data_IF_241342217311
#
_entry.id   IF_241342217311
#
_cell.length_a   1.000
_cell.length_b   1.000
_cell.length_c   1.000
_cell.angle_alpha   90.00
_cell.angle_beta   90.00
_cell.angle_gamma   90.00
#
_symmetry.space_group_name_H-M   'P 1'
#
loop_
_entity.id
_entity.type
_entity.pdbx_description
1 polymer ?
#
# COMPACT_ATOMS: atom_id res chain seq x y z
N UNK A 1 31.43 33.09 -18.15
CA UNK A 1 32.32 33.90 -17.99
C UNK A 1 31.94 34.92 -16.30
N UNK A 2 33.07 34.93 -15.87
CA UNK A 2 32.99 34.93 -14.29
C UNK A 2 32.75 36.58 -14.04
N UNK A 3 32.21 37.08 -12.71
CA UNK A 3 32.69 37.83 -11.99
C UNK A 3 33.24 37.21 -10.25
N UNK A 4 34.51 37.84 -10.70
CA UNK A 4 35.51 37.86 -9.18
C UNK A 4 35.34 39.21 -8.89
N UNK A 5 35.10 39.77 -7.98
CA UNK A 5 35.31 40.58 -6.80
C UNK A 5 35.24 40.56 -5.51
N UNK A 6 35.55 41.13 -4.70
CA UNK A 6 36.81 41.33 -4.08
C UNK A 6 37.01 41.65 -2.75
N UNK A 7 37.84 40.22 -1.93
CA UNK A 7 37.72 40.42 -0.38
C UNK A 7 38.65 41.84 0.09
N UNK A 8 38.22 42.66 0.57
CA UNK A 8 38.92 44.09 1.24
C UNK A 8 38.41 43.81 2.66
N UNK A 9 39.43 43.13 3.46
CA UNK A 9 39.97 43.26 5.01
C UNK A 9 40.12 44.75 5.01
N UNK A 10 39.55 45.20 6.00
CA UNK A 10 39.73 47.03 6.58
C UNK A 10 39.73 46.81 8.22
N UNK A 11 40.80 46.78 8.62
CA UNK A 11 41.11 46.97 9.59
C UNK A 11 41.12 48.16 10.21
N UNK A 12 40.12 48.32 11.18
CA UNK A 12 40.75 50.00 12.24
C UNK A 12 40.30 49.49 13.62
N UNK A 13 41.41 49.38 14.32
CA UNK A 13 41.08 49.46 15.39
C UNK A 13 40.57 50.39 16.09
N UNK A 14 39.54 51.00 17.69
CA UNK A 14 39.25 51.33 18.19
C UNK A 14 38.82 50.51 19.31
N UNK A 15 39.95 50.72 20.43
CA UNK A 15 39.54 50.52 21.49
C UNK A 15 38.55 51.19 22.31
N UNK A 16 37.70 50.69 23.00
CA UNK A 16 36.81 51.52 23.84
C UNK A 16 35.98 50.32 25.06
N UNK A 17 36.42 50.23 25.87
CA UNK A 17 35.87 49.04 27.27
C UNK A 17 34.53 49.98 27.33
N UNK A 18 33.53 48.91 27.58
CA UNK A 18 32.84 48.74 28.68
C UNK A 18 31.33 48.06 28.57
N UNK A 19 31.31 47.27 29.55
CA UNK A 19 30.00 46.13 30.12
C UNK A 19 29.48 45.21 29.23
N UNK A 20 29.61 44.23 29.82
CA UNK A 20 28.96 43.04 29.26
C UNK A 20 27.61 42.86 29.58
N UNK A 21 26.75 42.55 28.61
CA UNK A 21 25.51 42.46 28.92
C UNK A 21 25.34 40.92 28.22
N UNK A 22 25.46 39.69 29.04
CA UNK A 22 25.71 38.36 28.76
C UNK A 22 24.53 37.90 28.48
N UNK A 23 24.01 38.07 27.18
CA UNK A 23 22.87 37.84 27.09
C UNK A 23 23.20 36.00 26.30
N UNK A 24 22.74 35.14 27.45
CA UNK A 24 22.67 33.49 27.09
C UNK A 24 21.85 33.32 25.92
N UNK A 25 22.26 33.23 25.14
CA UNK A 25 22.17 32.79 23.60
C UNK A 25 22.11 30.99 23.44
N UNK A 26 21.17 30.28 24.46
CA UNK A 26 21.47 28.91 24.31
C UNK A 26 21.46 28.80 22.13
N UNK A 27 22.41 28.66 22.48
CA UNK A 27 23.22 27.74 21.36
C UNK A 27 22.66 26.78 20.70
N UNK A 28 21.58 26.42 20.25
CA UNK A 28 20.50 25.60 19.64
C UNK A 28 21.70 25.30 18.22
N UNK A 29 22.30 24.33 18.39
CA UNK A 29 23.48 23.98 17.41
C UNK A 29 22.51 23.04 16.32
N UNK A 30 22.19 24.06 15.44
CA UNK A 30 21.48 23.80 14.60
C UNK A 30 22.10 22.30 13.66
N UNK A 31 22.11 21.26 14.12
CA UNK A 31 22.40 19.63 13.65
C UNK A 31 21.46 19.98 12.43
N UNK A 32 21.89 20.31 10.96
CA UNK A 32 21.47 19.92 10.03
C UNK A 32 20.56 18.45 10.45
N UNK A 33 20.00 18.21 9.34
CA UNK A 33 18.71 16.78 9.34
C UNK A 33 19.62 15.39 9.78
N UNK A 34 19.21 14.70 10.40
CA UNK A 34 20.22 13.80 11.07
C UNK A 34 20.87 12.98 9.80
N UNK A 35 21.96 12.27 10.85
CA UNK A 35 23.19 11.47 9.71
C UNK A 35 22.47 10.18 9.15
N UNK A 36 22.29 9.72 7.75
CA UNK A 36 21.70 9.04 7.35
C UNK A 36 22.30 7.19 7.56
N UNK A 37 21.27 7.00 8.57
CA UNK A 37 21.96 5.23 8.80
C UNK A 37 21.52 4.36 7.97
N UNK A 38 22.64 3.98 7.21
CA UNK A 38 22.30 3.31 5.68
C UNK A 38 22.27 2.15 6.22
N UNK A 39 22.03 1.32 6.98
CA UNK A 39 22.39 0.31 7.48
C UNK A 39 21.05 -0.16 7.24
N UNK A 40 19.67 -0.15 7.09
CA UNK A 40 18.38 -0.46 6.73
C UNK A 40 17.53 0.48 6.19
N UNK A 41 17.32 0.07 4.92
CA UNK A 41 15.78 0.56 4.48
C UNK A 41 14.35 0.84 5.01
N UNK A 42 14.26 1.53 5.70
CA UNK A 42 13.42 1.24 6.81
C UNK A 42 11.77 1.98 6.02
N UNK A 43 10.81 0.72 6.26
CA UNK A 43 9.34 1.44 5.36
C UNK A 43 8.00 1.18 6.51
N UNK A 44 7.22 2.21 6.50
CA UNK A 44 6.11 2.08 7.48
C UNK A 44 4.98 1.33 7.05
N UNK A 45 4.51 0.17 7.25
CA UNK A 45 3.88 -0.45 6.60
C UNK A 45 2.84 -0.24 8.26
N UNK A 46 1.18 0.13 7.43
CA UNK A 46 0.21 -0.05 8.48
C UNK A 46 -0.41 -1.49 8.15
N UNK A 47 -1.17 -1.83 8.79
CA UNK A 47 -1.34 -3.74 9.47
C UNK A 47 -2.05 -3.41 10.30
N UNK A 48 -3.23 -4.22 10.12
CA UNK A 48 -3.71 -4.78 11.52
C UNK A 48 -3.25 -5.27 12.66
N UNK A 49 -3.27 -5.26 13.30
CA UNK A 49 -2.16 -5.97 14.72
C UNK A 49 -2.33 -7.10 14.76
N UNK A 50 -0.77 -7.95 14.70
CA UNK A 50 -0.83 -9.55 14.82
C UNK A 50 -1.65 -10.14 13.24
N UNK A 51 -1.83 -9.82 12.28
CA UNK A 51 -1.99 -9.82 11.25
C UNK A 51 -0.66 -10.45 9.85
N UNK A 52 0.23 -9.54 10.64
CA UNK A 52 1.36 -9.65 9.50
C UNK A 52 2.58 -10.78 9.88
N UNK A 53 2.12 -10.99 11.32
CA UNK A 53 3.39 -12.31 11.75
C UNK A 53 3.29 -13.24 11.19
N UNK A 54 4.54 -13.95 10.97
CA UNK A 54 4.65 -14.89 9.60
C UNK A 54 4.46 -15.32 8.44
N UNK A 55 4.00 -13.56 8.13
CA UNK A 55 3.29 -14.00 6.62
C UNK A 55 4.48 -13.50 6.01
N UNK A 56 4.53 -13.77 4.39
CA UNK A 56 5.20 -13.26 3.46
C UNK A 56 4.87 -12.60 2.21
N UNK A 57 5.58 -11.87 1.88
CA UNK A 57 4.71 -11.10 0.92
C UNK A 57 5.66 -11.22 -0.64
N UNK A 58 4.93 -11.76 -1.98
CA UNK A 58 5.07 -12.05 -2.94
C UNK A 58 4.62 -10.67 -4.30
N UNK A 59 5.64 -10.93 -5.38
CA UNK A 59 5.44 -10.60 -6.33
C UNK A 59 4.56 -10.84 -7.16
N UNK A 60 3.42 -10.84 -7.75
CA UNK A 60 1.84 -11.20 -8.39
C UNK A 60 1.68 -9.60 -9.52
N UNK A 61 1.40 -10.26 -10.67
CA UNK A 61 0.42 -9.38 -11.51
C UNK A 61 -0.57 -8.50 -10.84
N UNK A 62 -0.47 -7.55 -11.22
CA UNK A 62 -1.58 -7.00 -10.84
C UNK A 62 -2.65 -6.80 -12.09
N UNK A 63 -3.85 -7.57 -11.20
CA UNK A 63 -5.35 -8.21 -12.73
C UNK A 63 -5.62 -7.49 -13.76
N UNK A 64 -5.58 -5.91 -13.32
CA UNK A 64 -5.76 -4.89 -14.76
C UNK A 64 -4.45 -4.38 -15.38
N UNK A 65 -3.54 -4.52 -14.59
CA UNK A 65 -2.22 -4.11 -15.59
C UNK A 65 -1.12 -4.82 -15.99
N UNK A 66 -1.25 -6.21 -15.45
CA UNK A 66 -0.01 -7.14 -15.52
C UNK A 66 0.80 -6.65 -14.91
N UNK A 67 1.18 -5.32 -14.22
CA UNK A 67 2.39 -4.85 -13.49
C UNK A 67 2.65 -5.78 -12.28
N UNK A 68 3.93 -5.61 -11.83
CA UNK A 68 4.57 -6.79 -10.88
C UNK A 68 3.75 -5.99 -9.43
N UNK A 69 2.68 -6.02 -8.80
CA UNK A 69 2.41 -5.74 -7.49
C UNK A 69 3.01 -6.73 -5.97
N UNK A 70 3.16 -6.05 -4.93
CA UNK A 70 3.02 -6.96 -3.69
C UNK A 70 2.10 -7.95 -2.94
N UNK A 71 1.89 -9.27 -2.70
CA UNK A 71 0.64 -9.33 -2.18
C UNK A 71 0.82 -10.20 -1.31
N UNK A 72 0.26 -10.36 0.09
CA UNK A 72 0.19 -11.26 0.71
C UNK A 72 -0.34 -12.58 0.69
N UNK A 73 -0.02 -13.76 0.40
CA UNK A 73 -0.61 -14.74 -0.08
C UNK A 73 -0.83 -15.82 1.02
N UNK A 74 -1.46 -16.42 1.40
CA UNK A 74 -1.59 -18.04 2.31
C UNK A 74 -2.87 -18.49 2.07
N UNK A 75 -3.11 -20.01 2.76
CA UNK A 75 -4.46 -20.30 2.28
C UNK A 75 -5.43 -19.33 3.11
N UNK A 76 -5.06 -18.32 3.99
CA UNK A 76 -6.75 -17.64 4.74
C UNK A 76 -6.41 -16.04 3.60
N UNK A 77 -4.81 -15.60 3.62
CA UNK A 77 -4.92 -14.18 2.98
C UNK A 77 -4.96 -14.00 1.67
N UNK A 78 -5.16 -12.90 1.62
CA UNK A 78 -5.71 -12.57 -0.11
C UNK A 78 -5.26 -10.92 0.18
N UNK A 79 -4.04 -9.95 0.67
CA UNK A 79 -4.22 -9.32 0.45
C UNK A 79 -2.88 -8.13 -0.35
N UNK A 80 -3.78 -6.93 -0.76
CA UNK A 80 -2.23 -6.42 -1.45
C UNK A 80 -2.08 -5.13 -0.72
N UNK A 81 -0.44 -4.62 -1.05
CA UNK A 81 0.13 -3.66 -0.43
C UNK A 81 0.30 -2.75 -1.68
N UNK A 82 0.01 -1.50 -1.10
CA UNK A 82 -0.77 -0.19 -1.52
C UNK A 82 0.54 0.73 -1.09
N UNK A 83 1.10 1.37 -1.78
CA UNK A 83 1.68 2.25 -1.68
C UNK A 83 0.91 3.76 -1.42
N UNK A 84 0.40 4.51 -0.79
CA UNK A 84 -0.54 5.50 -0.36
C UNK A 84 0.61 6.99 -0.25
N UNK A 85 0.37 7.76 -1.04
CA UNK A 85 1.59 9.08 -0.49
C UNK A 85 1.27 9.72 -1.72
N UNK A 86 2.22 11.27 -1.73
CA UNK A 86 2.10 11.94 -2.21
C UNK A 86 3.73 12.14 -2.62
N UNK A 87 4.27 12.60 -3.65
CA UNK A 87 5.77 13.20 -4.37
C UNK A 87 6.51 13.89 -2.78
N UNK A 88 7.49 14.17 -2.92
CA UNK A 88 8.36 15.08 -1.74
C UNK A 88 8.22 15.14 -0.22
N UNK A 89 7.82 13.63 -0.03
CA UNK A 89 7.50 13.44 1.52
C UNK A 89 8.67 12.60 2.53
N UNK A 90 8.71 12.98 3.52
CA UNK A 90 9.81 12.11 4.27
C UNK A 90 9.24 11.85 5.23
N UNK A 91 9.32 10.63 6.16
CA UNK A 91 9.42 10.65 7.64
C UNK A 91 10.72 10.22 8.17
N UNK A 92 10.07 11.62 9.70
CA UNK A 92 11.28 11.41 10.88
C UNK A 92 11.16 10.40 11.88
N UNK A 93 12.01 9.82 12.11
CA UNK A 93 11.61 8.06 12.98
C UNK A 93 13.05 8.18 13.96
N UNK A 94 12.62 9.22 14.99
CA UNK A 94 13.56 8.61 16.13
C UNK A 94 15.03 10.20 15.59
N UNK A 95 16.56 9.28 15.40
CA UNK A 95 16.82 10.10 15.09
C UNK A 95 17.05 9.70 13.30
N UNK A 96 16.32 9.19 12.35
CA UNK A 96 16.57 9.03 10.94
C UNK A 96 15.67 9.38 9.83
N UNK A 97 16.28 9.81 9.13
CA UNK A 97 15.22 10.04 7.82
C UNK A 97 14.66 9.38 7.09
N UNK A 98 13.51 8.98 6.86
CA UNK A 98 12.96 8.26 5.44
C UNK A 98 12.62 8.79 4.46
N UNK A 99 13.27 8.56 3.22
CA UNK A 99 13.04 9.13 2.26
C UNK A 99 11.43 9.01 1.23
N UNK A 100 11.34 7.62 1.04
CA UNK A 100 10.35 7.33 0.39
C UNK A 100 8.91 8.01 0.56
N UNK A 101 8.60 8.16 1.88
CA UNK A 101 7.68 9.53 2.44
C UNK A 101 5.98 8.60 2.08
N UNK A 102 5.82 7.69 1.76
CA UNK A 102 4.69 6.84 1.22
C UNK A 102 4.29 5.97 2.47
N UNK A 103 3.16 5.81 3.16
CA UNK A 103 2.78 4.68 3.62
C UNK A 103 2.01 3.47 2.84
N UNK A 104 2.56 2.27 3.12
CA UNK A 104 2.40 1.17 2.70
C UNK A 104 1.10 0.25 3.98
N UNK A 105 -0.02 0.39 2.92
CA UNK A 105 -1.36 -0.28 3.77
C UNK A 105 -1.32 -1.49 2.78
N UNK A 106 -1.79 -2.65 3.98
CA UNK A 106 -1.92 -3.97 3.61
C UNK A 106 -3.61 -4.37 3.66
N UNK A 107 -3.93 -4.21 2.62
CA UNK A 107 -5.24 -4.11 2.32
C UNK A 107 -6.27 -5.61 1.78
N UNK A 108 -6.92 -6.17 2.00
CA UNK A 108 -7.72 -7.82 1.69
C UNK A 108 -8.23 -7.17 0.32
N UNK A 109 -7.95 -7.96 -0.62
CA UNK A 109 -8.20 -8.40 -2.16
C UNK A 109 -8.90 -9.49 -2.19
N UNK A 110 -10.30 -9.40 -2.73
CA UNK A 110 -10.81 -10.61 -3.29
C UNK A 110 -10.19 -11.51 -3.89
N UNK A 111 -9.59 -12.75 -3.89
CA UNK A 111 -8.73 -13.36 -4.55
C UNK A 111 -9.00 -13.96 -5.90
N UNK A 112 -10.49 -13.82 -6.31
CA UNK A 112 -10.71 -14.14 -7.48
C UNK A 112 -10.45 -12.94 -8.40
N UNK A 113 -10.15 -11.53 -7.97
CA UNK A 113 -9.42 -10.74 -8.71
C UNK A 113 -8.34 -10.98 -9.12
N UNK A 114 -7.48 -11.86 -8.33
CA UNK A 114 -6.00 -12.02 -8.58
C UNK A 114 -5.87 -13.37 -9.70
N UNK A 115 -7.48 -13.97 -9.27
CA UNK A 115 -7.30 -15.57 -10.64
C UNK A 115 -8.04 -15.31 -12.06
N UNK A 116 -8.75 -13.98 -11.94
CA UNK A 116 -9.58 -13.47 -13.09
C UNK A 116 -8.83 -13.66 -14.34
N UNK A 117 -7.61 -13.35 -14.45
CA UNK A 117 -6.66 -12.69 -16.03
C UNK A 117 -6.63 -14.21 -16.62
N UNK A 118 -5.99 -15.04 -15.27
CA UNK A 118 -5.55 -16.53 -15.37
C UNK A 118 -6.40 -17.34 -15.97
N UNK A 119 -8.09 -17.27 -15.87
CA UNK A 119 -8.81 -18.15 -16.08
C UNK A 119 -9.37 -17.52 -17.13
N UNK A 120 -9.06 -15.85 -17.34
CA UNK A 120 -9.44 -15.48 -19.06
C UNK A 120 -8.22 -16.00 -20.01
N UNK A 121 -7.06 -16.30 -19.63
CA UNK A 121 -5.90 -16.69 -20.36
C UNK A 121 -6.04 -18.10 -21.06
N UNK A 122 -7.34 -18.83 -20.42
CA UNK A 122 -7.43 -20.29 -20.60
C UNK A 122 -9.08 -20.41 -21.16
N UNK A 123 -9.59 -19.31 -21.12
CA UNK A 123 -11.04 -19.14 -20.95
C UNK A 123 -11.67 -20.72 -21.62
N UNK A 124 -11.01 -20.82 -22.84
CA UNK A 124 -11.77 -21.90 -24.05
C UNK A 124 -11.52 -23.55 -23.72
N UNK A 125 -10.95 -23.61 -22.19
CA UNK A 125 -10.47 -25.20 -21.56
C UNK A 125 -10.93 -25.38 -20.33
N UNK A 126 -11.30 -26.25 -20.22
CA UNK A 126 -11.42 -27.28 -18.55
C UNK A 126 -10.28 -27.75 -18.18
N UNK A 127 -9.25 -26.77 -17.57
CA UNK A 127 -8.51 -27.36 -16.78
C UNK A 127 -8.22 -26.90 -15.09
N UNK A 128 -7.12 -28.22 -14.50
CA UNK A 128 -6.93 -28.14 -13.31
C UNK A 128 -6.70 -26.50 -12.43
N UNK A 129 -6.56 -26.77 -11.24
CA UNK A 129 -6.35 -25.20 -10.87
C UNK A 129 -4.96 -24.83 -10.98
N UNK A 130 -4.21 -25.60 -10.45
CA UNK A 130 -2.87 -25.96 -10.63
C UNK A 130 -2.15 -25.34 -12.02
N UNK A 131 -2.97 -26.21 -12.81
CA UNK A 131 -2.41 -25.51 -14.28
C UNK A 131 -3.18 -24.05 -14.47
N UNK A 132 -4.64 -23.53 -14.24
CA UNK A 132 -4.64 -22.36 -14.33
C UNK A 132 -3.89 -21.34 -13.74
N UNK A 133 -3.20 -21.39 -12.40
CA UNK A 133 -2.45 -20.69 -11.92
C UNK A 133 -0.90 -20.82 -11.92
N UNK A 134 -0.54 -20.95 -12.97
CA UNK A 134 0.90 -20.71 -13.44
C UNK A 134 1.58 -19.43 -14.20
N UNK A 135 2.66 -18.92 -13.27
CA UNK A 135 3.12 -17.81 -14.18
C UNK A 135 5.15 -18.10 -14.14
N UNK A 136 5.67 -18.07 -14.93
CA UNK A 136 7.04 -18.52 -14.81
C UNK A 136 7.85 -17.45 -14.38
N UNK A 137 7.66 -15.92 -14.21
CA UNK A 137 8.02 -15.08 -13.86
C UNK A 137 7.40 -14.66 -12.00
N UNK A 138 6.41 -15.09 -11.77
CA UNK A 138 5.65 -15.00 -10.37
C UNK A 138 5.40 -16.52 -9.89
N UNK A 139 5.87 -17.09 -10.05
CA UNK A 139 5.28 -18.69 -9.82
C UNK A 139 4.89 -18.64 -7.82
N UNK A 140 4.67 -17.37 -7.49
CA UNK A 140 4.00 -17.22 -6.12
C UNK A 140 2.35 -17.23 -6.32
N UNK A 141 1.63 -17.33 -7.72
CA UNK A 141 0.38 -17.38 -8.22
C UNK A 141 -0.05 -18.47 -7.63
N UNK A 142 0.73 -19.82 -7.54
CA UNK A 142 0.38 -20.85 -7.35
C UNK A 142 -0.11 -21.17 -5.89
N UNK A 143 0.32 -20.61 -5.10
CA UNK A 143 -0.57 -20.31 -3.35
C UNK A 143 -1.90 -20.29 -3.59
N UNK A 144 -1.89 -19.89 -4.64
CA UNK A 144 -3.59 -19.05 -4.31
C UNK A 144 -4.56 -20.35 -4.54
N UNK A 145 -3.92 -21.62 -5.27
CA UNK A 145 -4.91 -22.62 -5.27
C UNK A 145 -5.16 -23.18 -4.11
N UNK A 146 -4.66 -23.11 -2.63
CA UNK A 146 -4.84 -23.77 -1.65
C UNK A 146 -5.88 -22.70 -0.69
N UNK A 147 -6.12 -21.18 -1.39
CA UNK A 147 -6.52 -20.10 -0.98
C UNK A 147 -8.38 -20.57 -0.84
N UNK A 148 -8.74 -20.57 0.58
CA UNK A 148 -10.04 -21.11 0.71
C UNK A 148 -11.22 -20.16 0.42
N UNK A 149 -11.31 -18.93 0.54
CA UNK A 149 -11.70 -18.32 -0.14
C UNK A 149 -11.74 -18.20 -1.59
N UNK A 150 -10.74 -18.21 -2.09
CA UNK A 150 -10.49 -18.89 -4.03
C UNK A 150 -11.87 -20.08 -4.12
N UNK A 151 -11.46 -21.02 -3.16
CA UNK A 151 -11.85 -22.47 -3.19
C UNK A 151 -13.51 -22.39 -3.19
N UNK A 152 -13.67 -21.84 -2.45
CA UNK A 152 -15.18 -21.34 -1.92
C UNK A 152 -16.05 -20.50 -3.20
N UNK A 153 -15.10 -19.80 -3.74
CA UNK A 153 -15.74 -18.44 -4.38
C UNK A 153 -15.75 -18.87 -6.08
N UNK A 154 -14.83 -19.89 -6.60
CA UNK A 154 -14.50 -19.96 -7.90
C UNK A 154 -15.58 -20.21 -8.92
N UNK A 155 -16.70 -21.18 -8.39
CA UNK A 155 -17.74 -21.30 -9.14
C UNK A 155 -18.83 -20.16 -9.40
N UNK A 156 -18.22 -19.17 -9.12
CA UNK A 156 -19.02 -17.97 -9.20
C UNK A 156 -18.73 -16.83 -10.21
N UNK A 157 -17.57 -17.40 -11.00
CA UNK A 157 -17.06 -17.49 -12.27
C UNK A 157 -16.47 -17.99 -13.01
N UNK A 158 -16.65 -18.81 -13.03
CA UNK A 158 -16.05 -20.69 -13.66
C UNK A 158 -17.12 -21.47 -13.55
N UNK A 159 -17.57 -22.09 -15.01
CA UNK A 159 -18.05 -23.45 -14.91
C UNK A 159 -16.84 -24.76 -13.89
N UNK A 160 -17.61 -25.51 -13.32
CA UNK A 160 -16.74 -26.83 -13.22
C UNK A 160 -17.04 -28.03 -13.11
N UNK A 161 -16.62 -29.22 -13.42
CA UNK A 161 -16.45 -30.49 -13.90
C UNK A 161 -15.80 -31.34 -12.91
N UNK A 162 -16.65 -32.29 -12.45
CA UNK A 162 -15.56 -33.03 -11.59
C UNK A 162 -15.54 -34.61 -12.71
N UNK A 163 -14.01 -35.08 -12.69
CA UNK A 163 -13.69 -35.69 -14.02
C UNK A 163 -12.56 -36.78 -12.95
N UNK A 164 -12.94 -37.62 -12.74
CA UNK A 164 -12.19 -38.83 -11.71
C UNK A 164 -12.23 -38.09 -10.30
N UNK A 165 -10.76 -37.99 -9.52
CA UNK A 165 -11.02 -37.88 -8.66
C UNK A 165 -10.26 -36.01 -8.32
N UNK A 166 -10.81 -34.99 -9.80
CA UNK A 166 -10.16 -33.78 -10.08
C UNK A 166 -10.86 -32.86 -10.22
N UNK A 167 -11.22 -31.87 -10.24
CA UNK A 167 -11.95 -30.88 -10.08
C UNK A 167 -11.57 -29.70 -11.34
N UNK A 168 -12.26 -29.83 -12.33
CA UNK A 168 -11.76 -29.06 -13.34
C UNK A 168 -12.85 -27.60 -14.18
N UNK A 169 -11.74 -26.39 -13.76
CA UNK A 169 -12.79 -25.19 -14.29
C UNK A 169 -12.35 -24.20 -15.55
N UNK A 170 -13.66 -23.55 -15.60
CA UNK A 170 -13.61 -23.18 -17.08
C UNK A 170 -13.93 -21.63 -16.73
N UNK A 171 -13.32 -20.83 -17.38
CA UNK A 171 -13.67 -19.53 -17.16
C UNK A 171 -15.40 -19.31 -17.51
N UNK A 172 -16.36 -18.47 -17.02
CA UNK A 172 -17.82 -18.71 -17.38
C UNK A 172 -18.16 -16.79 -17.92
N UNK A 173 -18.64 -16.65 -18.80
CA UNK A 173 -18.44 -14.48 -18.57
C UNK A 173 -19.60 -14.00 -17.86
N UNK A 174 -20.83 -15.02 -18.16
CA UNK A 174 -21.88 -14.63 -17.38
C UNK A 174 -21.90 -14.70 -15.87
N UNK A 175 -21.65 -15.81 -15.29
CA UNK A 175 -21.43 -15.82 -13.85
C UNK A 175 -20.42 -14.71 -13.30
N UNK A 176 -19.51 -14.52 -14.27
CA UNK A 176 -18.32 -13.68 -13.95
C UNK A 176 -19.13 -12.17 -13.62
N UNK A 177 -19.98 -12.04 -14.96
CA UNK A 177 -20.65 -10.81 -15.01
C UNK A 177 -21.43 -10.73 -14.08
N UNK A 178 -22.38 -11.64 -13.63
CA UNK A 178 -23.14 -11.50 -12.07
C UNK A 178 -22.48 -11.66 -11.19
N UNK A 179 -21.32 -11.83 -10.71
CA UNK A 179 -20.45 -11.53 -9.83
C UNK A 179 -19.78 -10.23 -9.53
N UNK A 180 -19.41 -9.67 -10.35
CA UNK A 180 -18.76 -8.58 -10.47
C UNK A 180 -19.73 -7.51 -9.99
N UNK A 181 -21.20 -7.47 -11.06
CA UNK A 181 -22.53 -6.79 -10.78
C UNK A 181 -23.05 -6.24 -9.34
N UNK A 182 -22.64 -7.77 -8.53
CA UNK A 182 -23.03 -7.94 -6.92
C UNK A 182 -21.92 -7.05 -6.07
N UNK A 183 -21.27 -7.01 -6.46
CA UNK A 183 -19.68 -6.51 -5.99
C UNK A 183 -19.84 -4.75 -6.38
N UNK A 184 -20.35 -4.46 -7.64
CA UNK A 184 -20.28 -2.81 -7.62
C UNK A 184 -21.47 -2.89 -6.82
N UNK A 185 -22.72 -3.53 -7.04
CA UNK A 185 -24.18 -3.42 -5.84
C UNK A 185 -23.22 -2.72 -4.75
N UNK A 186 -22.76 -4.05 -4.18
CA UNK A 186 -22.17 -3.68 -2.81
C UNK A 186 -21.41 -2.26 -2.61
N UNK A 187 -20.30 -2.10 -3.29
CA UNK A 187 -19.51 -1.13 -2.99
C UNK A 187 -20.28 0.20 -3.43
N UNK A 188 -21.40 0.51 -4.17
CA UNK A 188 -22.62 1.79 -4.34
C UNK A 188 -22.98 1.93 -3.47
N UNK A 189 -23.76 0.94 -2.64
CA UNK A 189 -24.34 0.93 -1.06
C UNK A 189 -23.07 1.25 0.11
N UNK A 190 -22.02 0.74 -0.03
CA UNK A 190 -21.08 1.51 1.18
C UNK A 190 -20.39 2.48 0.74
N UNK A 191 -20.58 2.88 -0.66
CA UNK A 191 -20.14 4.56 -0.80
C UNK A 191 -21.31 5.35 -0.36
N UNK A 192 -22.81 5.10 -0.21
CA UNK A 192 -23.73 6.38 -0.01
C UNK A 192 -23.90 5.85 1.59
N UNK A 193 -23.32 5.15 1.96
CA UNK A 193 -23.18 5.03 3.65
C UNK A 193 -22.58 5.88 4.04
N UNK A 194 -21.31 5.79 3.55
CA UNK A 194 -20.25 6.57 4.28
C UNK A 194 -20.15 7.96 3.66
N UNK A 195 -20.91 8.19 2.28
CA UNK A 195 -21.19 9.74 2.51
C UNK A 195 -22.35 10.36 3.43
N UNK A 196 -23.22 9.48 3.86
CA UNK A 196 -24.05 9.61 4.79
C UNK A 196 -23.35 10.24 6.55
N UNK A 197 -22.12 9.28 6.34
CA UNK A 197 -21.73 9.40 7.57
C UNK A 197 -21.20 10.36 7.40
N UNK A 198 -19.86 10.60 6.33
CA UNK A 198 -18.89 12.09 6.76
C UNK A 198 -19.93 13.26 6.67
N UNK A 199 -21.26 13.36 5.90
CA UNK A 199 -22.28 14.29 5.95
C UNK A 199 -22.94 14.69 7.79
N UNK A 200 -22.98 13.52 8.24
CA UNK A 200 -23.57 13.11 9.87
C UNK A 200 -22.61 13.71 10.73
N UNK A 201 -21.00 13.44 10.16
CA UNK A 201 -20.21 13.90 11.22
C UNK A 201 -19.72 15.88 11.52
N UNK A 202 -20.19 16.21 9.80
CA UNK A 202 -19.56 17.52 10.25
C UNK A 202 -20.72 17.76 10.21
N UNK A 203 -22.30 17.41 10.29
CA UNK A 203 -22.98 18.16 11.24
C UNK A 203 -23.41 18.16 12.52
N UNK A 204 -22.84 17.20 13.04
CA UNK A 204 -22.15 17.19 14.18
C UNK A 204 -21.46 17.69 15.16
N UNK A 205 -20.54 18.04 14.43
CA UNK A 205 -19.67 18.98 14.60
C UNK A 205 -20.27 20.29 14.97
N UNK A 206 -21.07 20.62 13.93
CA UNK A 206 -21.71 22.05 13.96
C UNK A 206 -22.98 22.34 15.35
N UNK A 207 -23.14 20.91 16.18
CA UNK A 207 -23.92 21.31 17.25
C UNK A 207 -23.15 21.03 18.40
N UNK A 208 -22.21 21.11 18.29
CA UNK A 208 -21.31 20.90 19.85
C UNK A 208 -20.54 22.48 20.11
N UNK A 209 -21.06 23.19 20.65
CA UNK A 209 -20.68 24.42 21.30
C UNK A 209 -19.76 23.88 23.16
N UNK A 210 -18.26 23.74 22.41
CA UNK A 210 -16.98 23.35 23.41
C UNK A 210 -17.41 24.91 24.06
N UNK A 211 -18.04 25.37 25.38
CA UNK A 211 -17.24 25.93 26.04
C UNK A 211 -16.17 25.37 26.58
N UNK A 212 -14.81 26.03 26.06
CA UNK A 212 -13.96 26.24 27.26
C UNK A 212 -14.34 27.09 28.26
#
# INVERSE_FOLDING_TARGET
MPRLTRNSSRSTNGERSDEEQENASLSVSKKGPPNREMAYERKFIVVKEGTLTNSCLYKIRHPKSGAAVLLRLSEENCDEVLNVGEKMRSWFYGNSLIEDGKLKLVIPIHPLFIALPYLLKNQDKFLELDEILTDEEQPAIGLLEKNKQLLKTIEKVADVKNVCDSRVYRYNSQLAMQWIQTRFERIKLCLQEEAALHKAILDSRKSSHFHF
#
